data_IF_308549232934
#
_entry.id   IF_308549232934
#
_cell.length_a   1.000
_cell.length_b   1.000
_cell.length_c   1.000
_cell.angle_alpha   90.00
_cell.angle_beta   90.00
_cell.angle_gamma   90.00
#
_symmetry.space_group_name_H-M   'P 1'
#
loop_
_entity.id
_entity.type
_entity.pdbx_description
1 polymer ?
#
# COMPACT_ATOMS: atom_id res chain seq x y z
N UNK A 1 15.45 -43.92 65.11
CA UNK A 1 15.90 -42.73 66.22
C UNK A 1 15.60 -41.66 65.57
N UNK A 2 13.82 -41.52 65.89
CA UNK A 2 13.36 -40.59 66.74
C UNK A 2 13.56 -38.81 66.19
N UNK A 3 12.37 -37.89 66.22
CA UNK A 3 10.99 -38.48 66.77
C UNK A 3 10.56 -37.00 66.51
N UNK A 4 9.48 -36.95 66.23
CA UNK A 4 8.48 -35.88 66.96
C UNK A 4 8.66 -34.66 67.07
N UNK A 5 7.82 -33.78 66.40
CA UNK A 5 6.41 -33.27 66.63
C UNK A 5 6.29 -31.68 66.44
N UNK A 6 4.94 -30.96 65.58
CA UNK A 6 3.43 -30.65 66.63
C UNK A 6 3.55 -29.20 66.74
N UNK A 7 2.74 -28.40 66.63
CA UNK A 7 1.36 -28.64 66.56
C UNK A 7 1.44 -26.97 66.15
N UNK A 8 0.34 -26.91 65.27
CA UNK A 8 -1.66 -25.99 65.41
C UNK A 8 -1.65 -25.40 66.64
N UNK A 9 -2.42 -23.90 66.14
CA UNK A 9 -3.65 -23.30 66.73
C UNK A 9 -3.74 -21.65 65.83
N UNK A 10 -4.97 -22.10 64.96
CA UNK A 10 -6.08 -21.64 65.03
C UNK A 10 -5.95 -20.61 66.27
N UNK A 11 -6.69 -18.84 65.41
CA UNK A 11 -8.17 -18.45 65.92
C UNK A 11 -8.26 -17.41 65.05
N UNK A 12 -9.52 -17.34 64.20
CA UNK A 12 -11.00 -16.64 64.32
C UNK A 12 -11.20 -15.52 64.29
N UNK A 13 -11.74 -14.97 63.79
CA UNK A 13 -12.69 -13.95 63.39
C UNK A 13 -13.47 -12.79 64.55
N UNK A 14 -14.05 -11.73 64.86
CA UNK A 14 -14.89 -11.22 64.12
C UNK A 14 -14.88 -9.68 63.69
N UNK A 15 -16.57 -10.01 62.29
CA UNK A 15 -16.84 -8.63 62.27
C UNK A 15 -17.52 -7.95 63.14
N UNK A 16 -17.49 -6.37 62.39
CA UNK A 16 -18.47 -5.54 62.50
C UNK A 16 -18.78 -4.34 61.91
N UNK A 17 -19.88 -4.74 61.10
CA UNK A 17 -21.15 -3.76 60.56
C UNK A 17 -20.94 -2.66 60.98
N UNK A 18 -21.80 -1.47 60.02
CA UNK A 18 -22.24 -0.34 60.00
C UNK A 18 -22.79 0.20 58.85
N UNK A 19 -23.88 0.45 58.73
CA UNK A 19 -24.29 0.83 57.50
C UNK A 19 -25.16 2.45 58.57
N UNK A 20 -25.08 3.27 56.95
CA UNK A 20 -25.74 4.81 57.48
C UNK A 20 -25.44 5.60 56.08
N UNK A 21 -26.25 6.11 55.20
CA UNK A 21 -27.68 6.63 55.10
C UNK A 21 -27.36 7.15 53.62
N UNK A 22 -28.70 6.90 53.25
CA UNK A 22 -29.37 7.93 51.47
C UNK A 22 -29.65 9.02 52.77
N UNK A 23 -29.47 10.01 51.92
CA UNK A 23 -30.98 10.71 51.30
C UNK A 23 -31.04 11.21 49.66
N UNK A 24 -32.08 11.09 48.97
CA UNK A 24 -33.38 11.22 47.86
C UNK A 24 -33.40 12.94 48.15
N UNK A 25 -33.01 12.81 46.58
CA UNK A 25 -33.84 13.51 45.67
C UNK A 25 -33.87 15.51 45.59
N UNK A 26 -33.36 15.86 44.53
CA UNK A 26 -34.58 16.92 43.82
C UNK A 26 -34.52 16.83 42.17
N UNK A 27 -35.52 16.40 41.87
CA UNK A 27 -35.37 17.01 40.38
C UNK A 27 -35.92 18.47 39.56
N UNK A 28 -34.92 18.86 38.63
CA UNK A 28 -35.67 19.56 37.74
C UNK A 28 -35.35 19.19 36.19
N UNK A 29 -35.86 19.43 35.55
CA UNK A 29 -36.22 19.08 34.01
C UNK A 29 -36.43 20.61 34.00
N UNK A 30 -35.70 21.56 32.66
CA UNK A 30 -37.13 21.58 31.67
C UNK A 30 -36.35 22.06 30.12
N UNK A 31 -37.48 21.86 29.21
CA UNK A 31 -37.68 22.16 28.20
C UNK A 31 -36.77 21.87 27.21
N UNK A 32 -37.72 21.31 25.86
CA UNK A 32 -37.44 21.36 24.27
C UNK A 32 -37.03 22.73 23.81
N UNK A 33 -36.42 22.99 22.82
CA UNK A 33 -36.46 23.45 22.14
C UNK A 33 -35.54 22.94 20.64
N UNK A 34 -35.99 22.38 19.87
CA UNK A 34 -36.51 22.12 18.20
C UNK A 34 -35.29 22.66 17.51
N UNK A 35 -34.23 22.58 16.93
CA UNK A 35 -33.63 23.82 15.52
C UNK A 35 -33.29 22.03 15.23
N UNK A 36 -33.74 21.80 13.96
CA UNK A 36 -33.24 20.99 12.63
C UNK A 36 -32.49 21.92 11.87
N UNK A 37 -30.94 21.53 12.04
CA UNK A 37 -30.34 21.89 10.40
C UNK A 37 -29.34 21.03 10.20
N UNK A 38 -29.73 19.87 9.33
CA UNK A 38 -29.10 19.17 8.73
C UNK A 38 -28.20 19.54 8.03
N UNK A 39 -26.84 19.40 8.22
CA UNK A 39 -25.70 19.46 7.98
C UNK A 39 -25.07 18.61 7.40
N UNK A 40 -25.79 18.11 5.82
CA UNK A 40 -24.75 17.27 5.10
C UNK A 40 -23.83 17.46 4.60
N UNK A 41 -22.56 17.00 4.93
CA UNK A 41 -21.02 17.37 5.05
C UNK A 41 -20.82 16.30 3.72
N UNK A 42 -20.79 16.99 2.73
CA UNK A 42 -20.68 16.50 1.52
C UNK A 42 -19.11 15.99 1.04
N UNK A 43 -18.29 14.80 1.34
CA UNK A 43 -16.96 14.75 1.46
C UNK A 43 -16.57 15.26 -0.05
N UNK A 44 -15.19 15.31 -0.06
CA UNK A 44 -14.84 15.76 -1.16
C UNK A 44 -14.44 14.94 -2.32
N UNK A 45 -14.61 13.92 -1.99
CA UNK A 45 -14.68 12.21 -3.39
C UNK A 45 -15.67 12.44 -4.07
N UNK A 46 -17.15 12.78 -3.62
CA UNK A 46 -18.21 12.48 -4.37
C UNK A 46 -17.99 12.92 -6.00
N UNK A 47 -17.27 14.42 -5.57
CA UNK A 47 -16.97 15.66 -7.14
C UNK A 47 -15.99 14.60 -8.07
N UNK A 48 -15.17 14.15 -7.80
CA UNK A 48 -14.28 13.36 -8.74
C UNK A 48 -14.89 12.33 -9.88
N UNK A 49 -16.14 11.57 -9.13
CA UNK A 49 -16.36 10.21 -9.67
C UNK A 49 -17.52 10.70 -10.72
N UNK A 50 -17.81 12.37 -10.91
CA UNK A 50 -18.85 13.30 -11.86
C UNK A 50 -17.85 13.64 -12.74
N UNK A 51 -16.69 13.65 -13.25
CA UNK A 51 -16.02 14.60 -13.94
C UNK A 51 -14.99 13.44 -14.58
N UNK A 52 -15.35 12.20 -13.97
CA UNK A 52 -14.72 10.92 -15.36
C UNK A 52 -15.40 10.68 -15.83
N UNK A 53 -16.57 10.81 -15.96
CA UNK A 53 -17.86 10.66 -16.69
C UNK A 53 -18.31 11.16 -18.05
N UNK A 54 -17.98 12.85 -17.56
CA UNK A 54 -18.27 14.29 -18.54
C UNK A 54 -17.07 14.20 -19.64
N UNK A 55 -15.93 13.47 -20.03
CA UNK A 55 -14.99 13.39 -20.65
C UNK A 55 -14.88 12.92 -21.89
N UNK A 56 -16.09 11.31 -21.80
CA UNK A 56 -15.75 10.70 -22.66
C UNK A 56 -16.54 10.73 -24.07
N UNK A 57 -17.36 11.98 -23.75
CA UNK A 57 -18.96 12.34 -24.35
C UNK A 57 -18.60 13.16 -25.14
N UNK A 58 -17.18 13.80 -25.78
CA UNK A 58 -16.71 15.03 -26.42
C UNK A 58 -15.85 14.90 -27.73
N UNK A 59 -15.40 13.82 -28.06
CA UNK A 59 -14.29 13.56 -28.73
C UNK A 59 -15.30 12.90 -30.37
N UNK A 60 -16.23 12.25 -30.56
CA UNK A 60 -17.11 12.43 -31.48
C UNK A 60 -17.59 13.55 -32.52
N UNK A 61 -17.47 13.79 -33.28
CA UNK A 61 -18.34 15.24 -34.04
C UNK A 61 -17.59 16.46 -33.97
N UNK A 62 -16.12 16.12 -35.08
CA UNK A 62 -16.35 17.58 -35.84
C UNK A 62 -15.60 16.24 -37.07
N UNK A 63 -16.24 16.08 -38.02
CA UNK A 63 -16.28 16.12 -39.56
C UNK A 63 -17.19 16.10 -40.67
N UNK A 64 -17.17 17.78 -40.82
CA UNK A 64 -18.21 18.07 -42.06
C UNK A 64 -18.58 19.81 -41.73
N UNK A 65 -17.94 20.47 -42.43
CA UNK A 65 -18.57 21.40 -43.59
C UNK A 65 -17.77 22.76 -43.54
N UNK A 66 -16.82 22.46 -44.46
CA UNK A 66 -16.21 23.69 -45.23
C UNK A 66 -16.48 23.55 -46.65
N UNK A 67 -17.27 24.25 -47.44
CA UNK A 67 -17.54 24.40 -48.89
C UNK A 67 -18.25 26.13 -48.88
N UNK A 68 -17.41 26.25 -49.73
CA UNK A 68 -18.05 28.11 -50.71
C UNK A 68 -17.68 29.34 -49.33
N UNK A 69 -17.24 29.59 -49.75
CA UNK A 69 -16.94 31.30 -50.11
C UNK A 69 -15.56 32.02 -50.71
N UNK A 70 -15.39 32.75 -51.62
CA UNK A 70 -14.70 33.06 -53.01
C UNK A 70 -14.64 34.26 -52.05
N UNK A 71 -13.15 35.03 -52.56
CA UNK A 71 -12.16 36.48 -53.04
C UNK A 71 -10.97 36.20 -53.08
N UNK A 72 -11.25 36.61 -54.46
CA UNK A 72 -9.73 37.12 -55.09
C UNK A 72 -8.79 38.06 -54.02
N UNK A 73 -7.52 37.93 -53.79
CA UNK A 73 -6.63 39.09 -54.13
C UNK A 73 -4.95 38.32 -53.91
N UNK A 74 -4.84 38.40 -55.23
CA UNK A 74 -3.23 38.81 -55.46
C UNK A 74 -2.17 37.91 -55.15
N UNK A 75 -1.25 37.31 -55.94
CA UNK A 75 -0.15 36.69 -56.45
C UNK A 75 1.24 37.26 -55.53
N UNK A 76 2.08 36.67 -54.75
CA UNK A 76 3.32 37.19 -54.66
C UNK A 76 3.97 35.89 -54.13
N UNK A 77 4.99 35.45 -54.90
CA UNK A 77 6.13 34.50 -54.85
C UNK A 77 6.30 33.79 -53.27
N UNK A 78 6.38 32.47 -53.64
CA UNK A 78 7.12 31.40 -52.74
C UNK A 78 6.45 30.06 -53.08
N UNK A 79 6.76 29.93 -54.27
CA UNK A 79 6.12 29.04 -55.45
C UNK A 79 7.51 27.72 -54.85
N UNK A 80 7.98 27.40 -53.79
CA UNK A 80 8.83 26.29 -53.09
C UNK A 80 7.63 24.90 -53.45
N UNK A 81 8.66 24.25 -54.26
CA UNK A 81 8.44 22.91 -55.02
C UNK A 81 7.19 21.87 -53.68
N UNK A 82 6.80 21.00 -54.00
CA UNK A 82 5.48 20.59 -53.51
C UNK A 82 6.26 19.62 -52.99
N UNK A 83 7.47 19.19 -53.38
CA UNK A 83 8.52 18.24 -52.33
C UNK A 83 9.25 18.99 -51.22
N UNK A 84 9.93 19.87 -51.49
CA UNK A 84 10.09 20.18 -50.39
C UNK A 84 9.10 20.79 -49.07
N UNK A 85 8.14 21.04 -49.26
CA UNK A 85 7.43 21.18 -48.37
C UNK A 85 6.79 19.43 -47.43
N UNK A 86 6.47 18.37 -48.75
CA UNK A 86 6.73 17.28 -47.96
C UNK A 86 8.16 16.75 -47.10
N UNK A 87 9.06 16.97 -47.17
CA UNK A 87 10.72 16.77 -46.94
C UNK A 87 10.65 17.77 -45.80
N UNK A 88 9.65 18.83 -45.12
CA UNK A 88 9.92 19.73 -44.05
C UNK A 88 9.10 19.14 -43.44
N UNK A 89 7.61 18.57 -43.94
CA UNK A 89 7.09 17.97 -42.72
C UNK A 89 7.19 17.05 -42.39
N UNK A 90 7.87 15.81 -43.10
CA UNK A 90 8.86 14.85 -42.90
C UNK A 90 9.70 14.66 -41.65
N UNK A 91 10.54 15.67 -41.56
CA UNK A 91 11.82 16.31 -40.79
C UNK A 91 10.92 16.55 -39.55
N UNK A 92 9.89 17.66 -39.19
CA UNK A 92 9.13 17.96 -38.58
C UNK A 92 8.63 16.88 -37.68
N UNK A 93 7.93 15.96 -38.49
CA UNK A 93 7.28 14.65 -37.71
C UNK A 93 8.50 13.97 -36.99
N UNK A 94 9.78 13.56 -37.91
CA UNK A 94 10.83 13.05 -37.36
C UNK A 94 11.57 13.51 -35.87
N UNK A 95 11.33 14.84 -36.06
CA UNK A 95 12.01 16.22 -35.08
C UNK A 95 11.22 15.84 -33.66
N UNK A 96 9.61 15.71 -34.02
CA UNK A 96 8.89 15.26 -32.97
C UNK A 96 8.47 14.24 -32.26
N UNK A 97 9.06 12.87 -33.86
CA UNK A 97 9.06 11.74 -32.90
C UNK A 97 10.82 11.20 -32.01
N UNK A 98 11.71 11.98 -32.45
CA UNK A 98 13.05 12.37 -31.63
C UNK A 98 13.21 12.84 -30.63
N UNK A 99 11.77 14.35 -30.16
CA UNK A 99 11.85 14.21 -29.11
C UNK A 99 11.17 13.36 -27.85
N UNK A 100 10.34 12.62 -28.49
CA UNK A 100 9.61 10.63 -28.44
C UNK A 100 10.27 10.31 -27.72
N UNK A 101 11.11 10.18 -27.49
CA UNK A 101 12.48 8.85 -26.93
C UNK A 101 12.41 9.81 -25.71
N UNK A 102 11.22 9.48 -24.80
CA UNK A 102 11.78 8.95 -23.65
C UNK A 102 12.59 8.21 -23.26
N UNK A 103 13.54 9.53 -22.09
CA UNK A 103 14.19 8.94 -21.85
C UNK A 103 13.24 7.29 -20.74
N UNK A 104 13.45 6.05 -21.12
CA UNK A 104 13.29 4.96 -20.57
C UNK A 104 13.77 5.02 -19.49
N UNK A 105 13.57 5.71 -18.46
CA UNK A 105 14.60 5.73 -16.65
C UNK A 105 14.34 3.87 -16.87
N UNK A 106 15.20 3.56 -17.19
CA UNK A 106 15.76 1.95 -16.65
C UNK A 106 16.02 2.10 -15.25
N UNK A 107 14.28 1.99 -14.25
CA UNK A 107 14.18 2.20 -12.71
C UNK A 107 14.20 0.34 -12.69
N UNK A 108 15.20 -0.15 -12.55
CA UNK A 108 15.25 -1.60 -12.60
C UNK A 108 15.91 -2.47 -12.46
N UNK A 109 17.01 -2.44 -13.21
CA UNK A 109 18.22 -3.71 -13.95
C UNK A 109 19.39 -3.27 -13.17
N UNK A 110 19.31 -2.03 -12.61
CA UNK A 110 21.19 -2.22 -11.54
C UNK A 110 21.20 -2.21 -10.30
N UNK A 111 20.13 -2.88 -9.58
CA UNK A 111 20.23 -3.36 -8.17
C UNK A 111 19.42 -4.19 -7.76
N UNK A 112 18.68 -5.00 -9.10
CA UNK A 112 17.93 -6.36 -8.66
C UNK A 112 18.57 -7.39 -7.53
N UNK A 113 17.88 -7.25 -6.27
CA UNK A 113 18.23 -8.28 -5.27
C UNK A 113 17.77 -9.39 -5.89
N UNK A 114 18.79 -10.86 -4.71
CA UNK A 114 18.51 -11.82 -5.00
C UNK A 114 17.10 -12.73 -4.48
N UNK A 115 16.19 -11.47 -4.01
CA UNK A 115 15.10 -12.26 -3.12
C UNK A 115 14.15 -11.87 -4.21
N UNK A 116 14.27 -10.17 -4.79
CA UNK A 116 13.26 -9.83 -5.81
C UNK A 116 13.44 -11.00 -7.19
N UNK A 117 14.34 -11.24 -7.80
CA UNK A 117 15.13 -12.50 -8.88
C UNK A 117 14.34 -13.56 -8.65
N UNK A 118 14.48 -14.31 -7.60
CA UNK A 118 13.73 -15.27 -6.57
C UNK A 118 12.07 -15.51 -6.90
N UNK A 119 11.67 -14.47 -6.50
CA UNK A 119 10.12 -14.75 -6.43
C UNK A 119 9.63 -13.76 -7.79
N UNK A 120 10.52 -13.14 -8.63
CA UNK A 120 10.30 -13.25 -10.35
C UNK A 120 10.32 -14.36 -11.07
N UNK A 121 11.21 -15.66 -10.82
CA UNK A 121 11.25 -16.86 -10.86
C UNK A 121 9.94 -17.55 -10.62
N UNK A 122 9.82 -17.10 -8.99
CA UNK A 122 8.61 -18.19 -8.35
C UNK A 122 7.32 -17.99 -8.65
N UNK A 123 7.26 -16.59 -9.38
CA UNK A 123 5.90 -16.01 -9.29
C UNK A 123 5.88 -16.32 -11.21
N UNK A 124 6.81 -16.78 -11.92
CA UNK A 124 6.77 -17.01 -13.33
C UNK A 124 6.07 -18.36 -13.59
N UNK A 125 5.22 -18.00 -15.18
CA UNK A 125 4.54 -19.07 -15.47
C UNK A 125 4.57 -18.78 -17.33
N UNK A 126 4.55 -20.31 -17.73
CA UNK A 126 4.78 -20.47 -19.11
C UNK A 126 3.75 -19.48 -20.20
N UNK A 127 4.04 -18.80 -20.70
CA UNK A 127 3.77 -17.83 -21.79
C UNK A 127 3.89 -16.53 -20.92
N UNK A 128 4.63 -16.20 -19.79
CA UNK A 128 4.77 -14.91 -19.32
C UNK A 128 6.05 -14.53 -20.03
N UNK A 129 6.01 -12.75 -20.21
CA UNK A 129 6.49 -12.39 -20.65
C UNK A 129 7.14 -11.68 -19.91
N UNK A 130 8.84 -11.32 -19.63
CA UNK A 130 9.68 -10.85 -18.88
C UNK A 130 10.51 -9.44 -19.27
N UNK A 131 10.31 -8.64 -18.41
CA UNK A 131 10.99 -7.09 -18.03
C UNK A 131 10.31 -6.22 -18.91
N UNK A 132 9.26 -6.54 -20.08
CA UNK A 132 8.43 -5.70 -20.92
C UNK A 132 8.38 -4.32 -20.62
N UNK A 133 8.36 -3.66 -21.79
CA UNK A 133 8.68 -2.24 -21.67
C UNK A 133 6.65 -1.72 -22.25
N UNK A 134 5.73 -1.43 -20.66
CA UNK A 134 4.63 -0.39 -21.24
C UNK A 134 4.35 0.48 -20.61
N UNK A 135 3.85 1.75 -21.60
CA UNK A 135 3.26 3.14 -20.88
C UNK A 135 4.51 3.67 -20.55
N UNK A 136 6.19 3.36 -21.37
CA UNK A 136 7.34 3.97 -20.84
C UNK A 136 8.04 3.23 -19.67
N UNK A 137 7.39 2.16 -18.80
CA UNK A 137 8.00 1.42 -17.95
C UNK A 137 8.40 -0.05 -18.56
N UNK A 138 9.65 -0.50 -17.87
CA UNK A 138 9.71 -1.84 -17.85
C UNK A 138 9.23 -2.73 -16.51
N UNK A 139 8.19 -3.49 -16.81
CA UNK A 139 7.04 -4.59 -15.82
C UNK A 139 8.00 -5.72 -15.98
N UNK A 140 7.75 -6.44 -14.36
CA UNK A 140 9.05 -7.80 -13.97
C UNK A 140 8.12 -8.55 -14.98
N UNK A 141 7.05 -8.90 -14.66
CA UNK A 141 5.88 -9.93 -15.95
C UNK A 141 4.61 -9.42 -16.55
N UNK A 142 4.40 -9.80 -17.73
CA UNK A 142 3.46 -9.51 -18.71
C UNK A 142 2.35 -11.17 -19.00
N UNK A 143 1.52 -11.07 -18.32
CA UNK A 143 0.50 -12.27 -18.63
C UNK A 143 -0.88 -12.25 -19.01
N UNK A 144 -0.38 -11.83 -20.34
CA UNK A 144 -2.27 -11.70 -21.32
C UNK A 144 -2.01 -10.42 -20.75
N UNK A 145 -2.98 -9.82 -20.60
CA UNK A 145 -3.61 -8.43 -20.35
C UNK A 145 -2.81 -7.87 -18.81
N UNK A 146 -2.38 -8.76 -18.06
CA UNK A 146 -2.49 -8.33 -16.57
C UNK A 146 -0.78 -7.63 -16.46
N UNK A 147 -0.61 -7.08 -15.72
CA UNK A 147 0.67 -6.62 -15.84
C UNK A 147 0.75 -7.04 -14.05
N UNK A 148 2.76 -7.36 -13.96
CA UNK A 148 2.56 -7.84 -12.98
C UNK A 148 3.86 -7.15 -12.14
N UNK A 149 3.83 -6.45 -11.10
CA UNK A 149 5.21 -5.99 -10.58
C UNK A 149 5.27 -6.23 -9.21
N UNK A 150 7.04 -6.83 -9.11
CA UNK A 150 7.12 -7.03 -7.67
C UNK A 150 7.95 -6.37 -6.59
N UNK A 151 7.74 -5.95 -5.56
CA UNK A 151 8.40 -5.07 -4.90
C UNK A 151 8.58 -5.75 -3.47
N UNK A 152 9.88 -5.69 -3.45
CA UNK A 152 10.28 -6.01 -2.49
C UNK A 152 10.53 -4.96 -1.44
N UNK A 153 10.76 -3.73 -1.75
CA UNK A 153 11.22 -2.82 -0.85
C UNK A 153 9.60 -1.51 -0.21
N UNK A 154 10.11 -0.34 -0.18
CA UNK A 154 8.83 0.74 -0.10
C UNK A 154 8.35 0.82 -1.11
N UNK A 155 6.89 1.06 -1.49
CA UNK A 155 6.08 1.25 -2.60
C UNK A 155 6.01 3.21 -3.36
N UNK A 156 6.38 3.54 -2.12
CA UNK A 156 6.63 5.33 -2.71
C UNK A 156 7.10 5.26 -4.19
N UNK A 157 8.28 4.70 -4.32
CA UNK A 157 9.01 5.12 -5.71
C UNK A 157 8.25 4.47 -6.96
N UNK A 158 7.12 3.63 -6.81
CA UNK A 158 6.87 2.76 -8.12
C UNK A 158 4.87 3.64 -7.68
N UNK A 159 4.54 4.73 -6.97
CA UNK A 159 3.41 5.45 -7.48
C UNK A 159 2.81 5.63 -8.63
N UNK A 160 3.75 6.47 -9.09
CA UNK A 160 3.66 6.93 -10.27
C UNK A 160 3.45 6.05 -11.64
N UNK A 161 3.94 5.33 -11.42
CA UNK A 161 3.84 3.96 -12.51
C UNK A 161 2.87 3.15 -12.49
N UNK A 162 2.64 2.77 -11.33
CA UNK A 162 1.44 1.94 -10.93
C UNK A 162 -0.05 3.17 -11.55
N UNK A 163 0.12 4.62 -10.82
CA UNK A 163 -1.03 4.95 -11.28
C UNK A 163 -1.38 5.02 -12.79
N UNK A 164 -0.40 5.50 -13.74
CA UNK A 164 -0.51 5.42 -14.89
C UNK A 164 -0.62 4.26 -15.39
N UNK A 165 -0.05 3.03 -15.33
CA UNK A 165 -0.45 1.82 -15.87
C UNK A 165 -1.92 1.32 -15.38
N UNK A 166 -2.07 1.59 -13.97
CA UNK A 166 -4.03 1.06 -13.90
C UNK A 166 -4.27 1.80 -14.61
N UNK A 167 -4.96 2.93 -15.10
CA UNK A 167 -5.31 3.51 -15.99
C UNK A 167 -5.53 2.87 -17.42
N UNK A 168 -5.04 1.71 -17.71
CA UNK A 168 -5.21 1.24 -18.89
C UNK A 168 -5.06 -0.08 -19.11
N UNK A 169 -4.12 -0.93 -17.99
CA UNK A 169 -3.91 -1.94 -17.98
C UNK A 169 -4.55 -2.72 -16.57
N UNK A 170 -4.76 -4.32 -16.33
CA UNK A 170 -4.77 -4.57 -15.09
C UNK A 170 -3.53 -4.78 -14.73
N UNK A 171 -3.12 -4.29 -13.26
CA UNK A 171 -1.86 -4.22 -12.70
C UNK A 171 -2.09 -5.35 -11.27
N UNK A 172 -1.05 -6.09 -11.06
CA UNK A 172 -0.98 -6.56 -9.78
C UNK A 172 0.78 -6.16 -9.14
N UNK A 173 0.57 -5.59 -7.85
CA UNK A 173 1.32 -5.61 -7.46
C UNK A 173 1.88 -6.41 -6.33
N UNK A 174 2.41 -7.27 -6.31
CA UNK A 174 3.05 -8.63 -6.00
C UNK A 174 4.22 -8.31 -4.52
N UNK A 175 3.71 -8.18 -3.34
CA UNK A 175 4.84 -7.84 -1.77
C UNK A 175 4.87 -8.95 -1.07
N UNK A 176 6.05 -9.09 -0.94
CA UNK A 176 6.61 -10.15 -0.12
C UNK A 176 6.97 -9.51 1.29
N UNK A 177 6.11 -10.17 1.98
CA UNK A 177 6.06 -10.10 4.10
C UNK A 177 6.47 -11.64 4.65
N UNK A 178 7.86 -10.93 5.03
CA UNK A 178 8.19 -12.22 5.53
C UNK A 178 8.32 -12.66 7.10
N UNK A 179 7.12 -13.83 6.84
CA UNK A 179 6.86 -14.00 8.41
C UNK A 179 7.09 -15.03 8.99
N UNK A 180 8.49 -15.21 8.46
CA UNK A 180 10.12 -16.65 8.87
C UNK A 180 11.39 -15.53 8.42
N UNK A 181 11.95 -15.72 9.48
CA UNK A 181 13.37 -14.62 9.29
C UNK A 181 14.53 -15.76 9.47
N UNK A 182 15.49 -15.99 8.85
CA UNK A 182 16.82 -16.63 9.30
C UNK A 182 18.28 -15.48 9.15
N UNK A 183 18.91 -15.28 10.25
CA UNK A 183 19.79 -14.60 9.66
C UNK A 183 21.31 -15.32 9.57
N UNK A 184 21.41 -15.51 8.49
CA UNK A 184 22.52 -15.92 7.91
C UNK A 184 23.73 -14.91 8.10
N UNK A 185 24.95 -15.45 8.65
CA UNK A 185 26.27 -14.72 8.75
C UNK A 185 26.87 -15.44 7.46
N UNK A 186 27.91 -14.42 7.14
CA UNK A 186 29.05 -14.91 6.19
C UNK A 186 30.38 -14.19 6.40
N UNK A 187 30.80 -15.12 5.99
CA UNK A 187 32.59 -14.63 5.81
C UNK A 187 32.82 -13.97 4.63
N UNK A 188 33.80 -13.61 4.35
CA UNK A 188 34.13 -12.07 2.98
C UNK A 188 34.12 -13.09 1.61
N UNK A 189 34.64 -14.43 1.93
CA UNK A 189 34.48 -15.22 0.69
C UNK A 189 32.68 -16.22 0.83
N UNK A 190 31.89 -15.41 1.57
CA UNK A 190 30.75 -16.02 1.61
C UNK A 190 30.04 -17.41 1.68
N UNK A 191 31.45 -18.10 3.04
CA UNK A 191 31.19 -19.19 3.62
C UNK A 191 30.18 -18.76 4.81
N UNK A 192 29.07 -19.76 5.10
CA UNK A 192 28.23 -19.89 6.37
C UNK A 192 29.19 -20.01 7.73
N UNK A 193 29.18 -18.52 8.71
CA UNK A 193 29.82 -18.92 9.77
C UNK A 193 28.50 -18.87 11.15
N UNK A 194 27.81 -18.72 10.24
CA UNK A 194 26.37 -19.32 11.45
C UNK A 194 25.04 -18.52 11.30
N UNK A 195 23.85 -19.59 11.49
CA UNK A 195 22.89 -19.23 10.91
C UNK A 195 21.82 -19.38 12.14
N UNK A 196 21.01 -18.62 12.51
CA UNK A 196 19.96 -18.19 13.37
C UNK A 196 18.87 -17.72 13.13
N UNK A 197 17.26 -18.18 13.43
CA UNK A 197 16.15 -17.61 13.11
C UNK A 197 16.24 -16.59 14.04
N UNK A 198 15.72 -15.35 13.46
CA UNK A 198 15.16 -14.22 14.02
C UNK A 198 13.94 -14.33 15.57
N UNK A 199 14.12 -14.09 16.11
CA UNK A 199 12.92 -13.61 17.05
C UNK A 199 11.73 -12.92 16.43
N UNK A 200 12.09 -11.74 15.40
CA UNK A 200 10.72 -11.44 15.18
C UNK A 200 10.07 -12.10 14.11
N UNK A 201 9.12 -12.33 13.78
CA UNK A 201 7.87 -12.69 12.69
C UNK A 201 7.27 -11.41 12.30
N UNK A 202 6.64 -11.54 11.32
CA UNK A 202 6.17 -10.66 10.43
C UNK A 202 4.87 -10.63 10.26
N UNK A 203 3.97 -10.22 10.00
CA UNK A 203 2.39 -10.73 9.50
C UNK A 203 2.15 -10.11 8.33
N UNK A 204 0.67 -10.62 8.09
CA UNK A 204 0.06 -9.62 6.87
C UNK A 204 -0.20 -8.39 7.05
N UNK A 205 -0.39 -7.88 8.52
CA UNK A 205 -1.10 -6.61 8.82
C UNK A 205 0.34 -5.77 8.42
N UNK A 206 1.55 -6.58 8.34
CA UNK A 206 2.58 -5.88 7.74
C UNK A 206 2.96 -5.11 6.83
N UNK A 207 2.22 -5.01 5.68
CA UNK A 207 1.96 -4.51 4.61
C UNK A 207 1.67 -2.59 4.84
N UNK A 208 0.70 -2.52 5.52
CA UNK A 208 0.13 -1.36 5.91
C UNK A 208 1.20 -0.56 6.10
N UNK A 209 2.24 -0.88 6.47
CA UNK A 209 3.53 -0.07 6.85
C UNK A 209 4.19 0.52 5.48
N UNK A 210 3.87 -0.45 4.10
CA UNK A 210 4.28 0.33 2.89
C UNK A 210 3.26 0.98 2.40
N UNK A 211 1.95 0.64 2.60
CA UNK A 211 0.90 1.08 1.79
C UNK A 211 0.14 2.42 2.45
N UNK A 212 0.80 3.03 2.94
CA UNK A 212 0.70 4.08 3.63
C UNK A 212 1.74 5.42 2.50
N UNK A 213 2.25 4.95 1.80
CA UNK A 213 3.02 6.06 0.63
C UNK A 213 2.04 5.53 -0.75
N UNK A 214 0.91 4.74 -0.62
CA UNK A 214 -0.32 4.84 -2.07
C UNK A 214 -1.66 4.02 -2.01
N UNK A 215 -1.94 4.35 -0.55
CA UNK A 215 -3.54 4.04 0.17
C UNK A 215 -4.62 3.68 -1.10
N UNK A 216 -4.24 4.71 -1.94
CA UNK A 216 -5.69 4.96 -2.79
C UNK A 216 -5.53 4.30 -3.66
N UNK A 217 -4.54 3.19 -4.32
CA UNK A 217 -4.40 2.73 -5.24
C UNK A 217 -4.98 1.53 -5.25
N UNK A 218 -5.62 0.86 -3.89
CA UNK A 218 -6.62 -0.41 -3.75
C UNK A 218 -8.03 0.38 -4.59
N UNK A 219 -8.07 1.56 -4.49
CA UNK A 219 -9.23 2.37 -5.10
C UNK A 219 -9.45 2.28 -6.88
N UNK A 220 -8.57 1.89 -6.88
CA UNK A 220 -8.81 1.76 -8.62
C UNK A 220 -9.32 0.54 -9.22
N UNK A 221 -10.15 0.29 -9.83
CA UNK A 221 -10.78 -1.07 -10.52
C UNK A 221 -9.64 -2.20 -11.31
N UNK A 222 -8.78 -1.18 -11.26
CA UNK A 222 -7.28 -1.94 -12.36
C UNK A 222 -6.02 -2.18 -11.45
N UNK A 223 -6.06 -2.23 -10.32
CA UNK A 223 -5.17 -2.06 -9.15
C UNK A 223 -5.77 -3.62 -8.40
N UNK A 224 -4.32 -4.73 -8.21
CA UNK A 224 -4.75 -5.41 -7.12
C UNK A 224 -3.04 -5.45 -6.28
N UNK A 225 -3.47 -5.55 -4.91
CA UNK A 225 -2.23 -6.08 -4.15
C UNK A 225 -2.30 -7.36 -4.20
N UNK A 226 -1.16 -8.39 -4.11
CA UNK A 226 -1.35 -9.40 -3.78
C UNK A 226 0.45 -9.85 -2.76
N UNK A 227 -0.06 -9.58 -1.41
CA UNK A 227 0.90 -10.50 -0.30
C UNK A 227 1.27 -11.72 -0.23
N UNK A 228 2.64 -11.65 -0.18
CA UNK A 228 2.98 -13.18 -0.29
C UNK A 228 3.68 -13.24 0.44
N UNK A 229 3.23 -14.16 1.95
CA UNK A 229 4.02 -14.77 3.39
C UNK A 229 5.29 -15.45 2.68
N UNK A 230 6.07 -15.13 3.43
CA UNK A 230 7.57 -15.68 2.87
C UNK A 230 8.28 -16.05 4.12
N UNK A 231 9.15 -17.25 3.58
CA UNK A 231 10.64 -17.39 4.81
C UNK A 231 11.76 -17.14 4.16
N UNK A 232 12.35 -16.32 5.03
CA UNK A 232 13.46 -15.74 4.06
C UNK A 232 14.85 -16.00 4.60
N UNK A 233 15.92 -15.74 3.74
CA UNK A 233 17.52 -15.78 4.46
C UNK A 233 17.75 -14.33 4.38
N UNK A 234 17.92 -13.70 5.71
CA UNK A 234 18.87 -12.67 5.70
C UNK A 234 20.31 -12.39 5.66
N UNK A 235 20.96 -12.65 4.30
CA UNK A 235 22.43 -12.29 4.49
C UNK A 235 23.33 -11.38 4.88
N UNK A 236 24.32 -11.42 6.07
CA UNK A 236 24.72 -10.34 6.58
C UNK A 236 26.68 -10.63 6.48
N UNK A 237 27.20 -9.54 6.30
CA UNK A 237 28.28 -9.68 6.63
C UNK A 237 29.21 -8.44 7.53
N UNK A 238 30.07 -9.12 7.92
CA UNK A 238 30.96 -8.50 8.64
C UNK A 238 31.63 -7.25 7.90
N UNK A 239 31.28 -5.83 8.79
CA UNK A 239 32.13 -4.73 8.01
C UNK A 239 32.10 -4.15 9.47
N UNK A 240 33.41 -3.59 9.96
CA UNK A 240 33.68 -2.94 11.10
C UNK A 240 33.43 -1.31 10.54
N UNK A 241 33.20 -0.88 11.99
CA UNK A 241 32.64 0.51 11.52
C UNK A 241 31.54 0.85 11.19
N UNK A 242 30.99 -0.33 10.81
CA UNK A 242 29.38 0.38 9.70
C UNK A 242 28.36 -0.83 10.84
N UNK A 243 26.66 -0.64 10.77
CA UNK A 243 26.02 -0.83 11.02
C UNK A 243 25.91 -1.22 12.70
N UNK A 244 26.42 -0.07 13.54
CA UNK A 244 26.60 0.23 14.75
C UNK A 244 25.57 -0.85 15.65
N UNK A 245 24.47 -0.20 15.66
CA UNK A 245 23.39 -1.49 16.61
C UNK A 245 23.27 -2.39 16.06
N UNK A 246 23.81 -3.28 14.41
CA UNK A 246 24.33 -4.61 14.71
C UNK A 246 25.62 -5.15 14.92
N UNK A 247 26.56 -4.51 16.01
CA UNK A 247 27.76 -4.98 15.92
C UNK A 247 29.27 -4.73 14.89
N UNK A 248 28.64 -4.40 13.24
CA UNK A 248 29.75 -4.41 12.15
C UNK A 248 28.46 -5.37 11.38
N UNK A 249 27.71 -6.30 11.64
CA UNK A 249 26.80 -7.05 10.84
C UNK A 249 26.17 -6.47 9.65
N UNK A 250 26.14 -6.16 8.67
CA UNK A 250 25.33 -5.53 7.48
C UNK A 250 24.69 -6.22 6.89
N UNK A 251 23.64 -6.21 6.44
CA UNK A 251 22.73 -6.85 5.18
C UNK A 251 23.25 -6.55 3.91
N UNK A 252 23.72 -7.43 3.71
CA UNK A 252 24.08 -7.78 1.96
C UNK A 252 23.35 -7.97 1.09
N UNK A 253 22.11 -8.68 1.19
CA UNK A 253 21.31 -9.69 0.50
C UNK A 253 19.91 -10.65 1.73
N UNK A 254 18.97 -10.82 0.71
CA UNK A 254 17.77 -11.37 1.06
C UNK A 254 17.83 -12.29 0.38
N UNK A 255 17.42 -13.58 0.51
CA UNK A 255 17.17 -14.63 -0.14
C UNK A 255 15.82 -15.36 -0.08
N UNK A 256 14.93 -15.93 -0.47
CA UNK A 256 13.59 -16.66 -0.72
C UNK A 256 14.02 -17.88 -0.18
N UNK A 257 13.67 -18.59 0.77
CA UNK A 257 13.73 -19.79 1.20
C UNK A 257 12.50 -20.72 0.95
N UNK A 258 11.01 -19.88 1.32
CA UNK A 258 10.06 -21.18 0.82
C UNK A 258 8.75 -19.33 1.35
N UNK A 259 7.99 -19.86 -0.08
CA UNK A 259 6.29 -19.10 0.18
C UNK A 259 5.26 -20.05 1.09
N UNK A 260 4.89 -19.22 2.12
CA UNK A 260 3.91 -20.03 2.97
C UNK A 260 2.22 -19.74 2.68
N UNK A 261 2.10 -18.41 2.31
CA UNK A 261 0.63 -18.02 1.87
C UNK A 261 0.99 -17.19 0.95
N UNK A 262 -0.57 -16.72 0.21
CA UNK A 262 -0.46 -15.49 -1.03
C UNK A 262 -1.80 -15.07 0.06
N UNK A 263 -2.45 -13.85 -0.38
CA UNK A 263 -3.19 -12.51 0.06
C UNK A 263 -3.45 -12.08 -1.22
N UNK A 264 -4.82 -12.20 -1.84
CA UNK A 264 -4.84 -10.47 -2.58
C UNK A 264 -5.84 -10.00 -2.36
N UNK A 265 -5.85 -8.78 -2.45
CA UNK A 265 -6.49 -7.71 -2.45
C UNK A 265 -7.10 -6.77 -3.50
N UNK A 266 -8.30 -7.20 -3.96
CA UNK A 266 -8.11 -6.25 -4.77
C UNK A 266 -9.53 -5.41 -5.14
N UNK A 267 -9.89 -5.30 -3.67
CA UNK A 267 -10.95 -3.89 -3.45
C UNK A 267 -10.03 -3.26 -1.69
N UNK A 268 -10.62 -2.21 -1.39
CA UNK A 268 -10.89 -1.82 -0.31
C UNK A 268 -11.61 -2.63 0.86
N UNK A 269 -12.19 -3.27 0.41
CA UNK A 269 -12.94 -4.30 1.11
C UNK A 269 -12.11 -5.67 1.50
N UNK A 270 -11.53 -6.33 0.65
CA UNK A 270 -10.62 -7.12 1.24
C UNK A 270 -9.44 -6.68 1.80
N UNK A 271 -8.95 -5.05 2.05
CA UNK A 271 -8.00 -4.76 3.21
C UNK A 271 -8.96 -4.38 4.35
N UNK A 272 -9.90 -4.27 4.82
CA UNK A 272 -10.79 -4.11 5.72
C UNK A 272 -11.39 -5.46 6.17
N UNK A 273 -10.84 -6.80 5.47
CA UNK A 273 -11.18 -7.97 5.81
C UNK A 273 -9.66 -8.20 6.72
N UNK A 274 -8.78 -7.30 6.89
CA UNK A 274 -7.53 -7.79 7.46
C UNK A 274 -7.80 -7.13 9.06
N UNK A 275 -8.91 -6.72 9.34
CA UNK A 275 -9.56 -6.16 10.78
C UNK A 275 -9.73 -7.07 11.52
N UNK A 276 -9.70 -7.35 12.62
CA UNK A 276 -10.20 -8.27 13.70
C UNK A 276 -11.73 -8.60 13.93
N UNK A 277 -11.89 -9.66 13.44
CA UNK A 277 -13.62 -9.95 13.65
C UNK A 277 -14.04 -9.55 14.87
N UNK A 278 -13.31 -9.57 16.42
CA UNK A 278 -13.82 -9.10 17.30
C UNK A 278 -13.68 -7.68 18.05
N UNK A 279 -13.54 -6.78 16.85
CA UNK A 279 -13.02 -5.65 16.79
C UNK A 279 -14.31 -4.57 16.99
N UNK A 280 -14.49 -3.55 17.71
CA UNK A 280 -16.10 -3.18 17.96
C UNK A 280 -16.07 -2.16 17.04
N UNK A 281 -17.50 -1.92 16.27
CA UNK A 281 -18.31 -1.21 15.09
C UNK A 281 -17.31 0.32 15.63
N UNK A 282 -17.40 0.46 16.71
CA UNK A 282 -16.49 2.39 17.28
C UNK A 282 -15.01 2.21 18.44
N UNK A 283 -14.10 2.02 17.57
CA UNK A 283 -12.88 1.76 18.06
C UNK A 283 -11.56 3.16 17.73
N UNK A 284 -10.99 2.65 18.45
CA UNK A 284 -9.69 3.91 18.64
C UNK A 284 -8.31 3.00 17.94
N UNK A 285 -6.80 3.84 17.69
CA UNK A 285 -5.85 2.86 17.35
C UNK A 285 -5.41 1.84 18.52
N UNK A 286 -5.71 2.55 19.58
CA UNK A 286 -5.30 1.44 20.90
C UNK A 286 -5.85 0.39 20.94
N UNK A 287 -7.43 0.30 20.66
CA UNK A 287 -7.99 -0.94 20.91
C UNK A 287 -7.98 -1.37 19.54
N UNK A 288 -7.43 -1.41 18.12
CA UNK A 288 -7.02 -1.74 16.88
C UNK A 288 -5.91 -3.07 17.16
N UNK A 289 -4.80 -1.69 17.89
CA UNK A 289 -3.32 -2.62 18.28
C UNK A 289 -3.93 -4.01 18.73
N UNK A 290 -4.31 -3.77 20.11
CA UNK A 290 -4.39 -4.81 21.13
C UNK A 290 -5.41 -5.42 20.32
N UNK A 291 -6.52 -5.57 19.94
CA UNK A 291 -7.09 -6.85 19.38
C UNK A 291 -6.31 -7.30 18.19
N UNK A 292 -5.34 -7.11 17.54
CA UNK A 292 -5.20 -7.04 16.06
C UNK A 292 -3.68 -7.71 16.62
N UNK A 293 -3.02 -7.71 18.11
CA UNK A 293 -1.83 -7.62 18.95
C UNK A 293 -0.70 -7.61 18.19
N UNK A 294 -0.80 -6.09 17.50
CA UNK A 294 0.02 -5.13 16.72
C UNK A 294 0.74 -4.27 17.40
N UNK A 295 2.04 -3.21 16.68
CA UNK A 295 2.32 -2.29 17.91
C UNK A 295 1.36 -0.75 17.25
N UNK A 296 1.09 -0.18 18.57
CA UNK A 296 0.25 1.18 18.17
C UNK A 296 0.95 2.16 16.63
N UNK A 297 1.45 2.32 16.25
CA UNK A 297 2.03 2.15 15.11
C UNK A 297 1.72 1.59 13.43
N UNK A 298 1.61 0.21 13.75
CA UNK A 298 0.91 -0.11 12.30
C UNK A 298 0.10 -0.49 12.57
N UNK A 299 -1.00 0.54 14.17
CA UNK A 299 -2.55 0.22 14.13
C UNK A 299 -2.92 1.10 13.65
N UNK A 300 -1.71 2.58 13.40
CA UNK A 300 -2.15 3.76 12.98
C UNK A 300 -1.94 3.86 11.67
N UNK A 301 -1.33 3.22 11.06
CA UNK A 301 -0.79 2.92 9.55
C UNK A 301 -1.61 2.27 9.03
N UNK A 302 -2.49 1.12 9.17
CA UNK A 302 -4.04 0.59 8.83
C UNK A 302 -4.82 1.34 8.88
N UNK A 303 -5.17 2.18 9.99
CA UNK A 303 -6.12 3.44 10.22
C UNK A 303 -6.16 4.37 9.34
N UNK A 304 -5.05 4.84 9.22
CA UNK A 304 -4.67 5.60 7.94
C UNK A 304 -5.33 5.23 6.73
N UNK A 305 -4.39 4.01 6.37
CA UNK A 305 -4.88 3.41 5.12
C UNK A 305 -6.47 3.54 4.61
N UNK A 306 -6.83 2.31 5.48
CA UNK A 306 -8.71 2.24 5.93
C UNK A 306 -9.71 3.69 5.28
N UNK A 307 -9.20 4.34 6.12
CA UNK A 307 -9.55 5.88 5.70
C UNK A 307 -9.31 6.40 4.66
N UNK A 308 -8.30 6.30 4.19
CA UNK A 308 -7.81 6.81 2.72
C UNK A 308 -8.50 6.32 1.63
N UNK A 309 -8.86 4.71 1.84
CA UNK A 309 -9.86 3.71 0.87
C UNK A 309 -11.37 4.15 1.23
N UNK A 310 -11.45 4.98 1.94
CA UNK A 310 -13.31 5.35 2.51
C UNK A 310 -13.89 3.92 3.12
N UNK A 311 -12.96 2.91 3.52
CA UNK A 311 -13.51 2.09 4.48
C UNK A 311 -13.91 2.18 5.89
N UNK A 312 -13.39 3.06 6.44
CA UNK A 312 -13.20 3.51 7.92
C UNK A 312 -13.60 5.17 7.64
N UNK A 313 -14.52 5.60 8.90
CA UNK A 313 -14.66 6.70 9.00
C UNK A 313 -14.26 7.00 10.41
N UNK A 314 -14.29 8.47 10.67
CA UNK A 314 -14.08 9.37 11.75
C UNK A 314 -15.15 9.71 12.69
N UNK A 315 -15.30 9.14 13.89
CA UNK A 315 -16.64 9.01 14.78
C UNK A 315 -16.28 10.06 16.09
N UNK A 316 -15.64 10.94 15.71
CA UNK A 316 -15.15 11.82 16.61
C UNK A 316 -14.03 11.43 17.50
N UNK A 317 -13.70 11.98 19.06
CA UNK A 317 -12.59 12.02 19.24
C UNK A 317 -12.93 11.04 20.74
N UNK A 318 -12.47 10.40 21.78
CA UNK A 318 -12.64 9.92 23.10
C UNK A 318 -11.63 10.32 23.86
N UNK A 319 -11.34 10.46 24.95
CA UNK A 319 -10.01 10.98 25.51
C UNK A 319 -8.80 11.46 24.84
N UNK A 320 -9.18 12.31 23.78
CA UNK A 320 -7.82 12.42 22.83
C UNK A 320 -8.12 11.74 21.40
N UNK A 321 -7.91 10.81 21.86
CA UNK A 321 -7.92 9.60 20.73
C UNK A 321 -9.42 9.89 19.82
N UNK A 322 -8.82 9.64 18.12
CA UNK A 322 -9.39 9.29 16.84
C UNK A 322 -10.09 8.68 17.38
N UNK A 323 -11.62 8.00 17.26
CA UNK A 323 -12.22 7.22 17.18
C UNK A 323 -12.84 7.03 15.85
N UNK A 324 -12.60 5.60 15.17
CA UNK A 324 -13.24 5.14 14.05
C UNK A 324 -14.52 4.78 13.77
N UNK A 325 -15.11 4.47 13.09
CA UNK A 325 -15.99 3.90 12.59
C UNK A 325 -15.96 2.76 11.42
N UNK A 326 -16.23 1.51 11.17
CA UNK A 326 -15.64 0.92 10.38
C UNK A 326 -17.55 0.26 9.32
#
# INVERSE_FOLDING_TARGET
>A
MDAVGSAASSSSTPVSNTAFGVPAAHHTRPKRRSDSSTIVGSSPWRRFHALAMSIWSLTIGVAAVITTGGGQRQAGEDARRPQEREVLLLRAQATRHRRRRSIVVQIGTLNEGALHAQLKEWYRRPGDLLEQVTGGFVVDLVRGDLLVEIQTGGFAPLRRKLELLAQEHPVRLVAPVPVGRRIVRLSDEGEVLSARRSPRRGRIEDIFSRLVSIPSLLCLPRFELEIVLTHQDELRVHRPGKAFRRRGWVVTGRRLVSVEERRLLATPADAAGLLPLALPELFDTAELAQAAGIERRLAQQMTYCLRAMGVLDTAGKRSGAVVHRR
#
